data_IF_996617683508
#
_entry.id   IF_996617683508
#
_cell.length_a   1.000
_cell.length_b   1.000
_cell.length_c   1.000
_cell.angle_alpha   90.00
_cell.angle_beta   90.00
_cell.angle_gamma   90.00
#
_symmetry.space_group_name_H-M   'P 1'
#
loop_
_entity.id
_entity.type
_entity.pdbx_description
1 polymer ?
#
# COMPACT_ATOMS: atom_id res chain seq x y z
N UNK A 1 -31.13 -22.20 23.74
CA UNK A 1 -29.67 -22.52 24.25
C UNK A 1 -29.18 -22.44 22.73
N UNK A 2 -29.76 -22.32 21.23
CA UNK A 2 -28.76 -22.38 20.04
C UNK A 2 -28.70 -21.22 19.55
N UNK A 3 -29.16 -19.93 19.71
CA UNK A 3 -29.69 -18.88 18.91
C UNK A 3 -27.76 -18.14 19.52
N UNK A 4 -27.32 -18.10 20.88
CA UNK A 4 -25.61 -17.61 20.58
C UNK A 4 -25.10 -19.02 20.52
N UNK A 5 -25.06 -19.99 20.39
CA UNK A 5 -23.96 -20.70 19.88
C UNK A 5 -24.00 -20.68 18.52
N UNK A 6 -25.23 -20.46 17.26
CA UNK A 6 -25.00 -20.14 16.19
C UNK A 6 -24.45 -18.85 15.72
N UNK A 7 -24.31 -17.96 16.32
CA UNK A 7 -23.71 -16.24 16.14
C UNK A 7 -22.13 -17.00 16.37
N UNK A 8 -21.60 -17.61 17.43
CA UNK A 8 -20.36 -17.94 17.66
C UNK A 8 -19.63 -19.02 16.60
N UNK A 9 -20.80 -19.36 16.17
CA UNK A 9 -19.77 -20.47 14.54
C UNK A 9 -19.86 -19.97 13.82
N UNK A 10 -20.81 -19.24 13.03
CA UNK A 10 -20.87 -18.27 12.15
C UNK A 10 -19.39 -17.00 12.21
N UNK A 11 -19.26 -16.51 13.24
CA UNK A 11 -17.76 -15.59 14.13
C UNK A 11 -16.94 -16.24 13.29
N UNK A 12 -16.80 -17.68 14.18
CA UNK A 12 -15.46 -18.68 14.20
C UNK A 12 -15.16 -18.82 12.74
N UNK A 13 -16.39 -19.22 12.24
CA UNK A 13 -16.46 -19.51 10.52
C UNK A 13 -16.08 -18.54 9.71
N UNK A 14 -16.22 -17.39 9.88
CA UNK A 14 -15.97 -16.31 8.97
C UNK A 14 -14.88 -15.67 9.00
N UNK A 15 -14.18 -15.25 10.44
CA UNK A 15 -12.66 -15.53 10.70
C UNK A 15 -11.86 -16.46 10.83
N UNK A 16 -12.21 -17.49 9.95
CA UNK A 16 -11.14 -18.63 9.44
C UNK A 16 -11.61 -18.40 8.27
N UNK A 17 -12.60 -18.18 7.51
CA UNK A 17 -12.71 -18.16 5.84
C UNK A 17 -11.69 -16.88 5.56
N UNK A 18 -11.74 -15.34 6.82
CA UNK A 18 -10.99 -14.23 6.09
C UNK A 18 -9.31 -14.48 6.17
N UNK A 19 -9.37 -15.47 7.31
CA UNK A 19 -7.75 -15.53 7.61
C UNK A 19 -6.97 -16.38 6.56
N UNK A 20 -8.12 -17.61 5.78
CA UNK A 20 -7.44 -17.81 4.80
C UNK A 20 -7.21 -17.28 3.62
N UNK A 21 -8.39 -16.71 3.44
CA UNK A 21 -8.67 -15.44 2.09
C UNK A 21 -7.24 -14.27 2.39
N UNK A 22 -7.07 -13.72 3.25
CA UNK A 22 -5.60 -12.74 3.42
C UNK A 22 -4.58 -13.75 3.41
N UNK A 23 -4.40 -15.06 3.87
CA UNK A 23 -3.37 -15.60 3.50
C UNK A 23 -2.81 -15.94 2.49
N UNK A 24 -4.16 -16.13 1.60
CA UNK A 24 -3.95 -15.95 -0.54
C UNK A 24 -3.68 -14.60 -0.51
N UNK A 25 -4.10 -13.75 -0.10
CA UNK A 25 -4.43 -12.26 -1.01
C UNK A 25 -2.68 -11.66 -0.11
N UNK A 26 -1.93 -12.37 0.89
CA UNK A 26 -0.87 -11.86 1.40
C UNK A 26 0.49 -12.58 0.37
N UNK A 27 0.13 -13.88 -0.18
CA UNK A 27 0.67 -14.64 -1.00
C UNK A 27 0.68 -13.84 -2.37
N UNK A 28 -0.60 -13.83 -3.24
CA UNK A 28 -0.84 -12.85 -4.45
C UNK A 28 0.05 -11.82 -4.35
N UNK A 29 -0.06 -10.33 -3.08
CA UNK A 29 0.64 -9.66 -3.12
C UNK A 29 2.11 -9.87 -3.33
N UNK A 30 2.65 -10.89 -2.66
CA UNK A 30 4.27 -10.92 -2.95
C UNK A 30 4.73 -11.37 -3.88
N UNK A 31 4.07 -12.45 -4.72
CA UNK A 31 4.29 -12.50 -6.03
C UNK A 31 4.19 -11.63 -7.24
N UNK A 32 2.90 -10.83 -7.19
CA UNK A 32 2.63 -9.32 -7.85
C UNK A 32 3.93 -8.38 -7.68
N UNK A 33 4.16 -8.04 -6.41
CA UNK A 33 5.39 -6.78 -5.90
C UNK A 33 6.62 -7.89 -6.67
N UNK A 34 6.83 -9.60 -6.55
CA UNK A 34 7.93 -9.54 -7.11
C UNK A 34 8.52 -8.86 -8.62
N UNK A 35 7.07 -9.18 -9.56
CA UNK A 35 7.23 -8.51 -10.85
C UNK A 35 7.58 -7.02 -11.34
N UNK A 36 6.91 -6.43 -10.20
CA UNK A 36 6.95 -4.80 -10.27
C UNK A 36 7.86 -4.35 -9.67
N UNK A 37 9.00 -5.21 -8.20
CA UNK A 37 10.09 -4.72 -8.14
C UNK A 37 11.21 -4.73 -8.93
N UNK A 38 11.01 -6.21 -10.17
CA UNK A 38 12.03 -6.51 -10.99
C UNK A 38 12.01 -5.67 -12.09
N UNK A 39 10.85 -5.24 -12.36
CA UNK A 39 10.23 -4.11 -13.42
C UNK A 39 11.01 -2.87 -13.02
N UNK A 40 10.88 -2.16 -11.69
CA UNK A 40 11.21 -1.02 -11.56
C UNK A 40 12.53 -0.90 -11.19
N UNK A 41 13.44 -2.06 -10.79
CA UNK A 41 14.60 -2.35 -10.29
C UNK A 41 15.73 -2.10 -12.21
N UNK A 42 15.11 -3.14 -13.12
CA UNK A 42 15.28 -2.66 -14.66
C UNK A 42 14.94 -1.21 -14.88
N UNK A 43 14.15 -0.55 -14.47
CA UNK A 43 13.74 0.66 -15.03
C UNK A 43 14.30 1.70 -14.33
N UNK A 44 15.29 1.78 -13.08
CA UNK A 44 15.76 2.49 -12.95
C UNK A 44 17.47 2.27 -13.67
N UNK A 45 18.11 0.97 -13.66
CA UNK A 45 19.24 0.37 -14.75
C UNK A 45 19.13 1.00 -15.69
N UNK A 46 18.02 0.86 -16.77
CA UNK A 46 17.75 1.62 -18.02
C UNK A 46 17.72 3.40 -17.64
N UNK A 47 17.34 3.68 -17.03
CA UNK A 47 17.27 5.34 -16.83
C UNK A 47 18.69 5.85 -16.36
N UNK A 48 19.51 5.38 -15.24
CA UNK A 48 20.68 5.43 -15.03
C UNK A 48 21.89 5.19 -16.59
N UNK A 49 21.74 4.03 -17.26
CA UNK A 49 22.27 3.70 -18.40
C UNK A 49 21.90 4.88 -19.58
N UNK A 50 20.60 5.35 -19.60
CA UNK A 50 20.29 6.30 -20.42
C UNK A 50 20.66 7.63 -20.58
N UNK A 51 21.17 8.03 -18.94
CA UNK A 51 21.49 9.39 -18.62
C UNK A 51 22.44 9.28 -19.55
N UNK A 52 23.87 8.43 -18.98
CA UNK A 52 24.81 8.05 -19.17
C UNK A 52 25.56 8.37 -20.83
N UNK A 53 24.49 7.32 -21.74
CA UNK A 53 24.20 7.01 -23.14
C UNK A 53 24.01 8.83 -23.44
N UNK A 54 23.17 9.39 -23.22
CA UNK A 54 22.81 10.89 -23.11
C UNK A 54 24.07 11.67 -22.75
N UNK A 55 25.00 11.63 -22.03
CA UNK A 55 25.63 12.48 -21.31
C UNK A 55 26.80 12.29 -22.50
N UNK A 56 27.15 10.94 -22.79
CA UNK A 56 28.28 10.76 -24.20
C UNK A 56 28.11 10.92 -25.28
N UNK A 57 26.72 11.24 -25.57
CA UNK A 57 26.13 11.88 -26.83
C UNK A 57 26.38 13.36 -26.75
N UNK A 58 26.58 14.18 -25.40
CA UNK A 58 26.44 15.06 -25.73
C UNK A 58 27.92 15.73 -26.02
N UNK A 59 28.75 14.71 -25.22
CA UNK A 59 30.25 15.22 -25.09
C UNK A 59 30.74 14.47 -26.44
N UNK A 60 30.37 13.73 -27.18
CA UNK A 60 30.96 13.33 -28.59
C UNK A 60 30.02 14.29 -29.70
N UNK A 61 29.11 14.88 -29.56
CA UNK A 61 28.39 15.97 -30.03
C UNK A 61 29.56 17.39 -29.95
N UNK A 62 29.73 17.50 -28.54
CA UNK A 62 30.74 18.68 -28.74
C UNK A 62 32.13 18.91 -29.20
N UNK A 63 32.50 17.30 -28.90
CA UNK A 63 33.90 16.68 -29.86
C UNK A 63 33.79 17.25 -31.11
N UNK A 64 33.23 16.52 -32.12
CA UNK A 64 33.10 16.48 -33.49
C UNK A 64 32.06 18.07 -33.86
N UNK A 65 31.75 18.59 -33.29
CA UNK A 65 31.57 20.04 -33.72
C UNK A 65 32.23 21.05 -33.50
N UNK A 66 32.84 20.86 -32.02
CA UNK A 66 33.64 21.73 -30.99
C UNK A 66 34.68 22.78 -32.16
N UNK A 67 35.35 22.52 -33.28
CA UNK A 67 35.66 23.06 -34.18
C UNK A 67 35.17 24.02 -35.40
N UNK A 68 33.55 23.56 -35.46
CA UNK A 68 32.60 24.30 -36.02
C UNK A 68 32.67 25.52 -35.85
N UNK A 69 31.80 26.62 -37.05
CA UNK A 69 31.35 27.89 -36.48
C UNK A 69 29.75 27.45 -35.98
N UNK A 70 29.22 26.35 -36.42
CA UNK A 70 28.13 26.08 -35.65
C UNK A 70 27.73 25.70 -33.81
N UNK A 71 28.58 25.49 -33.08
CA UNK A 71 29.10 25.39 -31.58
C UNK A 71 28.02 25.80 -30.91
N UNK A 72 27.51 27.14 -31.20
CA UNK A 72 26.16 27.21 -30.20
C UNK A 72 24.86 26.81 -30.50
N UNK A 73 24.76 26.39 -31.83
CA UNK A 73 23.53 25.72 -32.39
C UNK A 73 23.63 24.20 -31.99
N UNK A 74 24.55 23.89 -32.10
CA UNK A 74 24.65 22.09 -30.82
C UNK A 74 24.65 22.02 -29.64
N UNK A 75 25.59 23.47 -28.95
CA UNK A 75 24.85 23.27 -27.41
C UNK A 75 23.64 23.46 -27.51
N UNK A 76 22.64 24.66 -28.13
CA UNK A 76 21.62 24.73 -27.86
C UNK A 76 20.33 23.55 -28.48
N UNK A 77 20.62 22.83 -29.60
CA UNK A 77 19.93 21.46 -29.62
C UNK A 77 19.95 20.83 -28.38
N UNK A 78 21.01 20.09 -27.81
CA UNK A 78 21.75 19.28 -27.05
C UNK A 78 20.52 19.68 -25.53
N UNK A 79 20.61 21.43 -25.15
CA UNK A 79 19.79 21.55 -23.90
C UNK A 79 18.18 21.94 -24.57
N UNK A 80 17.94 22.11 -25.53
CA UNK A 80 16.39 21.90 -25.96
C UNK A 80 15.85 20.22 -25.74
N UNK A 81 16.55 19.24 -26.25
CA UNK A 81 16.96 17.92 -26.45
C UNK A 81 16.26 17.35 -24.73
N UNK A 82 17.21 18.02 -23.88
CA UNK A 82 17.80 17.28 -22.50
C UNK A 82 15.87 18.03 -21.95
N UNK A 83 16.15 19.28 -22.11
CA UNK A 83 14.57 19.74 -21.78
C UNK A 83 13.30 19.21 -22.06
N UNK A 84 13.17 18.78 -23.11
CA UNK A 84 12.08 18.46 -23.73
C UNK A 84 12.03 16.16 -22.82
N UNK A 85 13.03 15.82 -23.08
CA UNK A 85 12.96 14.62 -21.91
C UNK A 85 13.16 14.66 -20.24
N UNK A 86 13.25 15.66 -19.98
CA UNK A 86 13.41 15.90 -18.70
C UNK A 86 11.91 16.33 -18.41
N UNK A 87 11.27 17.32 -19.14
CA UNK A 87 9.44 17.46 -19.18
C UNK A 87 8.67 16.31 -19.41
N UNK A 88 8.90 15.11 -20.26
CA UNK A 88 8.51 13.84 -20.43
C UNK A 88 8.54 13.27 -18.96
N UNK A 89 10.11 12.88 -18.88
CA UNK A 89 9.87 12.22 -17.29
C UNK A 89 9.10 12.43 -16.10
N UNK A 90 9.02 14.12 -15.55
CA UNK A 90 8.01 14.65 -14.71
C UNK A 90 6.84 14.60 -15.03
N UNK A 91 6.59 14.72 -16.35
CA UNK A 91 4.70 14.35 -16.86
C UNK A 91 4.15 12.72 -16.75
N UNK A 92 5.50 11.44 -16.83
CA UNK A 92 5.53 10.72 -16.88
C UNK A 92 5.46 10.01 -15.48
N UNK A 93 6.54 10.80 -14.74
CA UNK A 93 6.11 10.35 -12.81
C UNK A 93 4.97 10.62 -12.68
N UNK A 94 4.12 12.42 -12.97
CA UNK A 94 3.08 13.06 -12.10
C UNK A 94 1.83 11.69 -12.64
N UNK A 95 1.84 11.34 -13.83
CA UNK A 95 0.98 10.39 -14.45
C UNK A 95 1.28 9.14 -12.91
N UNK A 96 2.29 8.58 -12.98
CA UNK A 96 2.52 7.27 -12.02
C UNK A 96 1.98 7.46 -10.69
N UNK A 97 2.43 8.78 -10.49
CA UNK A 97 1.35 9.14 -8.54
C UNK A 97 -0.08 9.98 -8.89
N UNK A 98 -0.32 9.80 -9.79
CA UNK A 98 -1.54 10.26 -9.97
C UNK A 98 -2.57 9.35 -9.81
N UNK A 99 -2.35 7.88 -11.03
CA UNK A 99 -2.89 6.79 -10.78
C UNK A 99 -2.77 5.77 -9.62
N UNK A 100 -1.60 6.04 -9.13
CA UNK A 100 -0.55 5.18 -7.59
C UNK A 100 -1.30 5.72 -6.55
N UNK A 101 -2.45 5.07 -6.24
CA UNK A 101 -3.27 4.94 -4.58
C UNK A 101 -3.61 3.65 -4.57
N UNK A 102 -2.28 2.29 -4.37
CA UNK A 102 -2.50 1.19 -4.23
C UNK A 102 -2.70 0.92 -3.00
N UNK A 103 -2.56 1.58 -2.10
CA UNK A 103 -3.19 0.68 -0.60
C UNK A 103 -3.57 1.89 0.36
N UNK A 104 -4.73 3.11 -0.58
CA UNK A 104 -5.13 3.88 0.66
C UNK A 104 -6.11 3.45 0.77
N UNK A 105 -6.85 2.69 -0.04
CA UNK A 105 -8.44 1.86 0.30
C UNK A 105 -7.94 1.14 1.44
N UNK A 106 -6.96 0.42 1.14
CA UNK A 106 -6.69 -0.86 2.21
C UNK A 106 -6.27 -0.51 3.49
N UNK A 107 -5.75 0.27 3.89
CA UNK A 107 -5.20 1.10 4.99
C UNK A 107 -6.23 1.88 5.64
N UNK A 108 -6.97 2.23 4.76
CA UNK A 108 -8.42 3.20 5.74
C UNK A 108 -9.11 1.65 6.18
N UNK A 109 -9.55 0.83 5.26
CA UNK A 109 -10.67 -0.29 5.98
C UNK A 109 -9.68 -0.95 7.28
N UNK A 110 -8.06 -1.13 7.11
CA UNK A 110 -7.62 -1.38 8.21
C UNK A 110 -7.77 -0.80 9.56
N UNK A 111 -7.99 0.54 9.35
CA UNK A 111 -8.16 1.73 10.11
C UNK A 111 -8.60 1.91 10.96
N UNK A 112 -10.40 1.87 9.71
CA UNK A 112 -11.87 1.88 10.63
C UNK A 112 -12.03 0.40 11.50
N UNK A 113 -11.44 -1.01 10.89
CA UNK A 113 -11.48 -1.92 11.42
C UNK A 113 -10.54 -2.11 12.45
N UNK A 114 -10.06 -1.25 12.45
CA UNK A 114 -8.82 -1.23 14.13
C UNK A 114 -9.22 -0.19 15.14
N UNK A 115 -10.72 0.67 14.31
CA UNK A 115 -11.03 2.01 14.97
C UNK A 115 -12.36 1.25 15.94
N UNK A 116 -13.59 0.00 15.34
CA UNK A 116 -14.33 -0.71 15.71
C UNK A 116 -13.98 -1.59 16.84
N UNK A 117 -12.81 -2.35 16.71
CA UNK A 117 -12.93 -3.22 17.50
C UNK A 117 -11.88 -2.58 18.78
N UNK A 118 -11.51 -1.45 18.92
CA UNK A 118 -11.15 -0.80 19.63
C UNK A 118 -11.94 -0.38 20.46
N UNK A 119 -13.28 0.59 20.00
CA UNK A 119 -14.64 0.83 20.20
C UNK A 119 -15.15 -0.15 21.06
N UNK A 120 -15.17 -1.51 20.02
CA UNK A 120 -15.97 -2.62 21.30
C UNK A 120 -14.92 -2.63 22.70
N UNK A 121 -13.97 -3.24 22.42
CA UNK A 121 -13.14 -3.40 23.99
C UNK A 121 -13.77 -2.13 24.68
N UNK A 122 -13.17 -1.20 24.09
CA UNK A 122 -13.68 0.12 25.27
C UNK A 122 -15.10 0.23 25.73
N UNK A 123 -16.27 -0.50 24.94
CA UNK A 123 -17.53 -0.06 25.40
C UNK A 123 -18.36 -1.70 26.42
N UNK A 124 -17.43 -2.96 25.85
CA UNK A 124 -17.81 -4.01 27.06
C UNK A 124 -16.87 -4.13 28.04
N UNK A 125 -17.37 -4.10 29.62
CA UNK A 125 -16.16 -3.99 30.17
C UNK A 125 -15.59 -5.64 29.93
N UNK A 126 -14.53 -5.58 30.57
CA UNK A 126 -13.87 -7.13 30.21
C UNK A 126 -13.95 -7.74 31.68
N UNK A 127 -14.89 -8.66 31.53
CA UNK A 127 -15.85 -9.26 32.37
C UNK A 127 -16.36 -8.57 33.38
N UNK A 128 -17.56 -8.49 33.64
CA UNK A 128 -18.53 -7.84 34.35
C UNK A 128 -18.92 -9.22 35.06
N UNK A 129 -18.38 -9.76 36.07
CA UNK A 129 -19.32 -11.53 36.61
C UNK A 129 -20.28 -10.56 37.93
N UNK A 130 -21.24 -10.08 37.72
CA UNK A 130 -22.25 -9.85 39.01
C UNK A 130 -23.09 -9.58 38.54
N UNK A 131 -24.27 -10.68 38.07
CA UNK A 131 -25.33 -10.70 39.30
C UNK A 131 -25.50 -12.59 40.24
N UNK A 132 -24.69 -12.54 41.03
CA UNK A 132 -25.26 -13.31 41.91
C UNK A 132 -26.33 -12.92 42.63
N UNK A 133 -27.49 -13.51 42.40
CA UNK A 133 -28.71 -13.67 42.81
C UNK A 133 -29.02 -14.63 44.12
N UNK A 134 -28.05 -13.92 45.04
CA UNK A 134 -28.18 -14.74 46.50
C UNK A 134 -29.55 -13.33 47.38
N UNK A 135 -30.62 -13.56 47.48
CA UNK A 135 -31.12 -12.98 48.32
C UNK A 135 -32.24 -13.81 48.81
N UNK A 136 -32.64 -14.46 49.85
CA UNK A 136 -32.20 -14.48 51.19
C UNK A 136 -33.18 -14.60 52.24
N UNK A 137 -33.64 -15.89 53.08
CA UNK A 137 -34.24 -15.99 54.10
C UNK A 137 -35.70 -15.94 54.32
N UNK A 138 -36.41 -17.35 54.50
CA UNK A 138 -36.81 -17.13 56.04
C UNK A 138 -38.90 -17.00 55.75
N UNK A 139 -39.44 -17.81 55.79
CA UNK A 139 -40.54 -18.06 56.39
C UNK A 139 -41.14 -19.63 56.64
N UNK A 140 -40.76 -19.97 58.28
CA UNK A 140 -41.49 -19.65 59.29
C UNK A 140 -42.45 -21.45 59.07
N UNK A 141 -42.48 -21.82 60.18
CA UNK A 141 -43.41 -22.98 60.87
C UNK A 141 -44.88 -22.76 60.53
N UNK A 142 -45.72 -23.48 60.00
CA UNK A 142 -46.81 -24.04 60.82
C UNK A 142 -46.68 -25.83 60.68
N UNK A 143 -46.95 -26.54 61.62
CA UNK A 143 -47.31 -27.81 62.50
C UNK A 143 -47.93 -28.67 61.55
#
# INVERSE_FOLDING_TARGET
MSLAQDSKDLVNTIAATLSNRAELFGLELVEERKRFVSAVVFGVAAAILGMFFLLGLSFLALMLLWDSPYRYAVVGGVTVLYAVLALACIAKLKALFTDSKPFAASVQVLKDDAAKLKGEMLTAPPFSPAASRSDTSAGSREV
#
